data_IF_240857807356
#
_entry.id   IF_240857807356
#
_cell.length_a   1.000
_cell.length_b   1.000
_cell.length_c   1.000
_cell.angle_alpha   90.00
_cell.angle_beta   90.00
_cell.angle_gamma   90.00
#
_symmetry.space_group_name_H-M   'P 1'
#
loop_
_entity.id
_entity.type
_entity.pdbx_description
1 polymer ?
#
# COMPACT_ATOMS: atom_id res chain seq x y z
N UNK A 1 16.16 -14.63 -11.45
CA UNK A 1 15.58 -13.59 -10.78
C UNK A 1 15.35 -12.15 -10.73
N UNK A 2 16.39 -11.46 -10.45
CA UNK A 2 17.15 -9.59 -10.93
C UNK A 2 16.41 -9.12 -12.13
N UNK A 3 16.16 -9.53 -13.13
CA UNK A 3 15.62 -9.53 -14.41
C UNK A 3 14.38 -9.20 -14.49
N UNK A 4 13.25 -10.00 -13.35
CA UNK A 4 11.84 -9.71 -12.88
C UNK A 4 11.41 -8.79 -12.16
N UNK A 5 12.62 -8.10 -11.17
CA UNK A 5 12.06 -7.83 -10.35
C UNK A 5 12.48 -5.62 -10.24
N UNK A 6 13.20 -5.99 -11.19
CA UNK A 6 13.28 -4.62 -12.43
C UNK A 6 12.38 -4.26 -13.05
N UNK A 7 11.88 -5.30 -14.01
CA UNK A 7 10.66 -5.39 -14.92
C UNK A 7 9.18 -4.39 -13.68
N UNK A 8 9.36 -5.12 -12.74
CA UNK A 8 7.93 -4.73 -11.67
C UNK A 8 8.58 -3.60 -11.16
N UNK A 9 9.47 -3.17 -10.70
CA UNK A 9 9.81 -1.80 -10.42
C UNK A 9 9.46 -0.81 -11.54
N UNK A 10 9.93 -0.96 -12.65
CA UNK A 10 9.40 -0.11 -13.52
C UNK A 10 8.11 0.18 -13.91
N UNK A 11 7.27 -1.35 -13.81
CA UNK A 11 5.78 -1.52 -13.91
C UNK A 11 4.95 -0.38 -13.00
N UNK A 12 5.61 -0.85 -11.78
CA UNK A 12 5.10 -0.03 -10.07
C UNK A 12 4.92 1.24 -10.65
N UNK A 13 6.36 1.94 -11.20
CA UNK A 13 6.57 3.16 -10.94
C UNK A 13 6.10 4.32 -12.21
N UNK A 14 5.86 3.25 -13.19
CA UNK A 14 4.74 3.92 -14.16
C UNK A 14 3.32 4.08 -13.87
N UNK A 15 2.60 2.96 -13.27
CA UNK A 15 1.76 2.89 -13.11
C UNK A 15 1.37 3.60 -11.70
N UNK A 16 2.44 4.16 -10.57
CA UNK A 16 2.03 4.96 -9.63
C UNK A 16 2.10 6.27 -9.70
N UNK A 17 2.63 6.63 -10.94
CA UNK A 17 2.69 8.22 -11.87
C UNK A 17 1.37 8.30 -12.30
N UNK A 18 0.95 7.03 -13.08
CA UNK A 18 -0.15 7.48 -14.49
C UNK A 18 -0.95 7.11 -13.40
N UNK A 19 -1.71 6.78 -12.03
CA UNK A 19 -2.77 7.31 -11.46
C UNK A 19 -2.78 8.67 -11.09
N UNK A 20 -1.72 9.19 -10.85
CA UNK A 20 -1.58 10.57 -10.10
C UNK A 20 -2.16 11.32 -11.27
N UNK A 21 -1.69 11.01 -12.55
CA UNK A 21 -1.86 11.94 -13.78
C UNK A 21 -3.44 11.47 -13.88
N UNK A 22 -3.84 10.41 -14.54
CA UNK A 22 -5.34 10.24 -14.41
C UNK A 22 -5.99 11.23 -13.66
N UNK A 23 -5.88 11.19 -12.81
CA UNK A 23 -6.61 11.91 -11.47
C UNK A 23 -6.75 12.88 -11.64
N UNK A 24 -5.84 13.71 -11.96
CA UNK A 24 -5.76 15.41 -12.38
C UNK A 24 -5.74 15.95 -13.60
N UNK A 25 -5.16 14.83 -14.55
CA UNK A 25 -5.48 15.73 -15.61
C UNK A 25 -6.65 14.78 -17.36
N UNK A 26 -7.11 13.60 -16.38
CA UNK A 26 -7.83 12.98 -17.16
C UNK A 26 -8.93 12.75 -16.67
N UNK A 27 -9.51 12.32 -15.50
CA UNK A 27 -10.69 12.38 -15.18
C UNK A 27 -11.65 13.92 -14.95
N UNK A 28 -12.56 13.56 -15.79
CA UNK A 28 -13.42 14.75 -15.36
C UNK A 28 -13.95 15.86 -14.02
N UNK A 29 -13.24 17.29 -13.99
CA UNK A 29 -13.40 17.45 -12.63
C UNK A 29 -14.99 18.46 -12.90
N UNK A 30 -15.49 18.25 -11.59
CA UNK A 30 -16.43 18.76 -11.64
C UNK A 30 -16.34 20.57 -10.99
N UNK A 31 -15.77 20.47 -10.38
CA UNK A 31 -14.82 21.96 -9.49
C UNK A 31 -13.59 22.38 -9.77
N UNK A 32 -13.00 21.80 -11.18
CA UNK A 32 -11.94 22.31 -11.38
C UNK A 32 -10.44 21.91 -10.53
N UNK A 33 -10.94 21.35 -9.27
CA UNK A 33 -9.83 21.34 -8.02
C UNK A 33 -8.82 20.12 -8.86
N UNK A 34 -7.19 20.73 -8.15
CA UNK A 34 -6.40 19.53 -8.47
C UNK A 34 -6.84 18.30 -7.34
N UNK A 35 -6.76 17.01 -7.67
CA UNK A 35 -7.04 15.80 -7.25
C UNK A 35 -5.80 15.50 -5.87
N UNK A 36 -4.60 15.67 -6.28
CA UNK A 36 -2.94 16.09 -5.48
C UNK A 36 -2.70 14.42 -5.98
N UNK A 37 -1.80 14.19 -4.77
CA UNK A 37 -0.80 13.09 -5.26
C UNK A 37 0.50 13.15 -4.77
N UNK A 38 1.26 12.24 -4.77
CA UNK A 38 2.91 11.96 -4.15
C UNK A 38 3.49 11.58 -4.93
N UNK A 39 4.21 11.87 -5.87
CA UNK A 39 4.69 11.02 -7.32
C UNK A 39 6.29 10.95 -6.65
N UNK A 40 6.92 11.89 -6.06
CA UNK A 40 8.40 11.99 -5.45
C UNK A 40 8.24 10.79 -4.35
N UNK A 41 7.58 10.98 -3.42
CA UNK A 41 7.42 10.26 -2.49
C UNK A 41 6.83 8.68 -3.12
N UNK A 42 6.50 8.30 -3.90
CA UNK A 42 6.36 6.75 -4.59
C UNK A 42 7.66 6.33 -5.43
N UNK A 43 8.04 7.27 -6.12
CA UNK A 43 9.68 6.74 -6.76
C UNK A 43 10.44 7.05 -5.96
N UNK A 44 10.46 7.87 -4.76
CA UNK A 44 11.77 7.26 -3.63
C UNK A 44 11.70 6.08 -2.56
N UNK A 45 10.08 5.45 -2.75
CA UNK A 45 9.80 4.08 -2.13
C UNK A 45 9.74 2.73 -3.03
N UNK A 46 9.87 3.21 -4.15
CA UNK A 46 9.82 2.02 -5.41
C UNK A 46 10.17 0.29 -5.17
N UNK A 47 11.64 1.13 -4.86
CA UNK A 47 12.88 -0.13 -5.02
C UNK A 47 12.43 -0.86 -3.84
N UNK A 48 12.06 -0.27 -3.02
CA UNK A 48 12.30 -1.06 -1.06
C UNK A 48 10.91 -1.45 -1.36
N UNK A 49 10.06 -0.91 -1.92
CA UNK A 49 8.82 -1.55 -1.74
C UNK A 49 8.49 -3.40 -2.59
N UNK A 50 9.10 -2.84 -4.04
CA UNK A 50 9.20 -3.90 -4.68
C UNK A 50 10.49 -5.07 -4.29
N UNK A 51 11.00 -4.78 -3.57
CA UNK A 51 11.95 -6.05 -2.58
C UNK A 51 10.69 -6.84 -1.78
N UNK A 52 9.99 -5.67 -0.91
CA UNK A 52 9.80 -6.79 0.34
C UNK A 52 8.42 -7.30 -0.47
N UNK A 53 7.94 -6.74 -0.82
CA UNK A 53 6.65 -7.35 -1.66
C UNK A 53 6.59 -8.85 -2.61
N UNK A 54 7.37 -8.66 -3.55
CA UNK A 54 7.55 -9.51 -4.30
C UNK A 54 8.91 -10.59 -3.95
N UNK A 55 9.63 -10.65 -3.18
CA UNK A 55 10.90 -11.15 -2.69
C UNK A 55 10.95 -11.58 -1.16
N UNK A 56 10.39 -10.93 0.17
CA UNK A 56 10.89 -11.02 1.11
C UNK A 56 9.31 -11.53 2.08
N UNK A 57 8.36 -10.39 1.95
CA UNK A 57 7.30 -10.69 3.00
C UNK A 57 6.66 -11.98 2.24
N UNK A 58 6.63 -12.75 4.02
CA UNK A 58 5.62 -14.08 3.86
C UNK A 58 4.46 -13.02 4.06
N UNK A 59 3.13 -14.30 3.86
CA UNK A 59 1.91 -14.07 4.41
C UNK A 59 1.76 -13.23 5.71
N UNK A 60 2.26 -13.59 6.56
CA UNK A 60 2.05 -13.41 7.97
C UNK A 60 2.49 -11.98 8.22
N UNK A 61 3.28 -11.25 7.54
CA UNK A 61 4.00 -9.89 7.42
C UNK A 61 3.29 -9.00 7.33
N UNK A 62 3.23 -7.92 8.52
CA UNK A 62 2.31 -6.96 8.44
C UNK A 62 3.46 -5.53 8.18
N UNK A 63 3.20 -4.59 7.32
CA UNK A 63 3.78 -3.34 6.78
C UNK A 63 3.20 -1.97 7.22
N UNK A 64 3.40 -1.31 7.89
CA UNK A 64 3.11 0.38 8.05
C UNK A 64 3.97 0.80 6.89
N UNK A 65 2.70 1.07 5.23
CA UNK A 65 3.32 1.82 4.45
C UNK A 65 3.05 3.39 4.73
N UNK A 66 4.34 3.69 4.34
CA UNK A 66 4.67 5.29 4.85
C UNK A 66 2.98 5.95 3.63
N UNK A 67 2.61 7.01 4.41
CA UNK A 67 1.02 7.02 4.01
C UNK A 67 1.40 7.67 2.27
N UNK A 68 2.42 8.72 1.85
CA UNK A 68 2.03 9.35 1.01
C UNK A 68 2.76 8.00 -0.52
N UNK A 69 3.26 7.16 0.04
CA UNK A 69 3.59 6.09 -0.72
C UNK A 69 2.36 5.40 -0.98
N UNK A 70 0.97 5.45 -0.82
CA UNK A 70 0.28 5.00 -1.35
C UNK A 70 -0.18 5.09 -2.84
N UNK A 71 0.37 5.70 -3.91
CA UNK A 71 0.20 5.54 -5.08
C UNK A 71 1.04 4.28 -5.64
N UNK A 72 1.97 4.02 -4.98
CA UNK A 72 3.13 2.93 -5.16
C UNK A 72 2.55 1.75 -4.72
N UNK A 73 1.95 1.72 -3.96
CA UNK A 73 1.27 -0.04 -2.95
C UNK A 73 0.20 0.28 -3.59
N UNK A 74 -1.07 0.96 -3.95
CA UNK A 74 -2.01 0.77 -4.76
C UNK A 74 -2.37 -0.51 -6.30
N UNK A 75 -0.71 0.45 -6.79
CA UNK A 75 -0.53 -0.08 -8.05
C UNK A 75 0.32 -1.56 -8.06
N UNK A 76 0.79 -2.10 -6.84
CA UNK A 76 1.62 -2.89 -6.12
C UNK A 76 0.25 -3.89 -6.42
N UNK A 77 -1.24 -3.84 -5.34
CA UNK A 77 -1.79 -4.44 -5.25
C UNK A 77 -2.68 -4.65 -6.77
N UNK A 78 -2.82 -4.26 -7.52
CA UNK A 78 -3.45 -4.23 -8.73
C UNK A 78 -2.37 -5.04 -9.55
N UNK A 79 -1.50 -5.02 -9.50
CA UNK A 79 -0.36 -6.00 -10.41
C UNK A 79 -0.39 -7.56 -9.69
N UNK A 80 -0.67 -7.69 -8.19
CA UNK A 80 -0.91 -8.60 -7.66
C UNK A 80 -2.49 -9.29 -7.51
N UNK A 81 -3.35 -8.60 -8.59
CA UNK A 81 -4.79 -8.90 -8.42
C UNK A 81 -5.15 -9.06 -7.47
N UNK A 82 -5.11 -7.81 -6.33
CA UNK A 82 -5.99 -7.85 -4.95
C UNK A 82 -6.75 -6.54 -5.17
N UNK A 83 -6.80 -5.99 -6.48
CA UNK A 83 -7.67 -4.49 -6.57
C UNK A 83 -7.73 -4.45 -8.46
N UNK A 84 -9.09 -3.70 -8.29
CA UNK A 84 -9.13 -3.77 -9.81
C UNK A 84 -9.08 -2.27 -10.41
N UNK A 85 -8.61 -2.35 -11.63
CA UNK A 85 -8.50 -1.07 -12.28
C UNK A 85 -9.21 0.00 -12.44
N UNK A 86 -10.30 -0.02 -12.08
CA UNK A 86 -11.48 0.83 -11.45
C UNK A 86 -11.15 1.97 -10.61
N UNK A 87 -10.91 0.80 -9.21
CA UNK A 87 -10.43 1.70 -7.98
C UNK A 87 -9.04 2.69 -7.99
N UNK A 88 -8.58 2.16 -9.07
CA UNK A 88 -7.01 3.19 -9.43
C UNK A 88 -7.22 4.81 -10.05
N UNK A 89 -7.86 3.94 -11.08
CA UNK A 89 -8.95 5.23 -12.11
C UNK A 89 -9.68 5.97 -11.25
N UNK A 90 -10.37 5.83 -10.25
CA UNK A 90 -10.88 6.30 -9.27
C UNK A 90 -10.41 7.05 -7.84
N UNK A 91 -8.62 6.80 -8.18
CA UNK A 91 -7.67 7.26 -6.99
C UNK A 91 -8.32 8.87 -6.64
N UNK A 92 -8.43 8.56 -5.14
CA UNK A 92 -9.12 9.99 -3.95
C UNK A 92 -10.18 10.47 -4.59
N UNK A 93 -11.41 10.01 -5.18
CA UNK A 93 -12.51 9.62 -5.83
C UNK A 93 -13.71 8.92 -4.70
N UNK A 94 -14.74 9.12 -4.41
CA UNK A 94 -15.32 8.40 -3.84
C UNK A 94 -15.89 7.05 -4.27
N UNK A 95 -15.46 5.84 -3.24
CA UNK A 95 -14.88 4.33 -3.59
C UNK A 95 -14.15 3.93 -4.17
N UNK A 96 -12.77 5.26 -4.70
CA UNK A 96 -11.68 4.53 -5.10
C UNK A 96 -10.92 4.76 -4.27
N UNK A 97 -9.14 4.06 -5.00
CA UNK A 97 -8.05 3.84 -4.17
C UNK A 97 -7.91 5.29 -3.10
N UNK A 98 -7.65 5.33 -1.94
CA UNK A 98 -7.74 5.99 -0.76
C UNK A 98 -6.38 7.03 -1.28
N UNK A 99 -6.09 8.44 -0.55
CA UNK A 99 -5.04 9.00 -0.09
C UNK A 99 -3.88 8.63 0.32
N UNK A 100 -4.47 7.64 1.19
CA UNK A 100 -3.08 6.88 2.51
C UNK A 100 -3.63 5.32 2.45
N UNK A 101 -2.66 4.38 2.53
CA UNK A 101 -3.44 3.05 2.76
C UNK A 101 -4.78 3.16 4.42
N UNK A 102 -5.46 2.75 4.00
CA UNK A 102 -6.83 2.36 5.20
C UNK A 102 -7.39 1.14 5.18
N UNK A 103 -7.31 0.61 6.12
CA UNK A 103 -8.41 -0.67 6.42
C UNK A 103 -9.26 -0.79 5.84
N UNK A 104 -9.82 0.16 6.78
CA UNK A 104 -11.88 0.63 6.32
C UNK A 104 -11.76 1.22 4.99
N UNK A 105 -11.33 1.25 4.17
CA UNK A 105 -12.04 2.43 3.47
C UNK A 105 -11.05 1.93 1.74
N UNK A 106 -9.81 0.86 1.74
CA UNK A 106 -9.28 -0.06 0.85
C UNK A 106 -9.92 -1.19 0.87
N UNK A 107 -10.59 -1.96 -0.36
CA UNK A 107 -10.56 -3.14 -0.40
C UNK A 107 -8.71 -3.81 -0.48
N UNK A 108 -8.13 -3.84 -0.30
CA UNK A 108 -6.67 -4.21 -0.57
C UNK A 108 -5.86 -4.45 0.86
N UNK A 109 -5.02 -5.28 0.92
CA UNK A 109 -4.50 -6.24 1.84
C UNK A 109 -3.55 -5.18 2.95
N UNK A 110 -4.04 -3.88 3.12
CA UNK A 110 -3.74 -3.12 4.23
C UNK A 110 -3.18 -3.10 5.36
N UNK A 111 -2.05 -3.41 5.92
CA UNK A 111 -1.67 -4.19 7.54
C UNK A 111 -2.04 -3.13 8.33
N UNK A 112 -1.59 -1.85 8.38
CA UNK A 112 -2.16 -0.64 9.55
C UNK A 112 -2.41 0.43 8.32
N UNK A 113 -3.51 1.11 8.99
CA UNK A 113 -3.76 2.51 8.50
C UNK A 113 -2.86 3.29 9.20
N UNK A 114 -2.42 4.29 7.62
CA UNK A 114 -1.65 5.41 8.00
C UNK A 114 -1.27 6.87 7.99
N UNK A 115 -2.96 6.85 7.80
CA UNK A 115 -3.05 8.00 7.41
C UNK A 115 -2.55 9.55 8.70
N UNK A 116 -2.60 9.05 9.55
CA UNK A 116 -1.64 9.80 10.82
C UNK A 116 -0.07 9.47 10.87
N UNK A 117 0.56 10.54 11.03
CA UNK A 117 2.61 10.51 10.89
C UNK A 117 2.77 10.41 11.95
N UNK A 118 3.45 9.10 12.03
CA UNK A 118 3.70 9.08 13.25
C UNK A 118 3.25 7.46 14.20
N UNK A 119 1.70 7.46 13.84
CA UNK A 119 1.46 6.10 14.52
C UNK A 119 2.13 5.11 13.86
N UNK A 120 2.25 4.85 12.48
CA UNK A 120 2.89 3.78 11.90
C UNK A 120 3.73 3.01 12.73
N UNK A 121 4.70 3.90 13.36
CA UNK A 121 6.44 3.33 14.31
C UNK A 121 5.42 2.86 15.30
N UNK A 122 4.56 3.80 16.25
CA UNK A 122 3.75 3.17 17.39
C UNK A 122 3.33 2.03 17.27
N UNK A 123 2.56 1.61 16.31
CA UNK A 123 1.85 0.44 15.95
C UNK A 123 2.43 -0.59 15.75
N UNK A 124 3.62 -0.51 14.79
CA UNK A 124 4.63 -1.46 14.62
C UNK A 124 5.20 -2.49 15.58
N UNK A 125 5.22 -1.38 16.49
CA UNK A 125 6.83 -1.82 17.86
C UNK A 125 5.52 -2.60 18.70
N UNK A 126 4.14 -2.10 19.13
CA UNK A 126 3.39 -2.31 19.73
C UNK A 126 3.39 -4.06 19.32
N UNK A 127 3.14 -4.12 17.94
CA UNK A 127 2.64 -5.17 17.14
C UNK A 127 3.59 -6.35 17.34
N UNK A 128 4.86 -6.22 17.40
CA UNK A 128 5.61 -6.89 17.45
C UNK A 128 6.38 -7.26 19.18
N UNK A 129 5.59 -6.27 19.67
CA UNK A 129 5.73 -7.10 21.03
C UNK A 129 4.79 -7.73 21.78
N UNK A 130 3.72 -7.95 21.10
CA UNK A 130 2.76 -8.35 21.38
C UNK A 130 2.58 -10.11 20.67
N UNK A 131 2.98 -10.39 19.32
CA UNK A 131 3.66 -11.22 18.67
C UNK A 131 4.33 -11.97 19.31
N UNK A 132 5.34 -11.30 19.84
CA UNK A 132 6.57 -12.08 20.86
C UNK A 132 5.53 -12.66 22.34
N UNK A 133 4.57 -11.80 22.52
CA UNK A 133 3.74 -12.46 24.15
C UNK A 133 3.21 -13.34 23.69
N UNK A 134 2.56 -13.62 22.28
CA UNK A 134 1.71 -14.39 22.35
C UNK A 134 2.49 -15.92 21.83
N UNK A 135 4.20 -15.81 21.30
CA UNK A 135 4.75 -17.12 21.15
C UNK A 135 5.11 -17.21 22.55
N UNK A 136 5.77 -16.67 23.46
CA UNK A 136 6.07 -17.03 24.47
C UNK A 136 4.73 -17.79 25.02
N UNK A 137 3.81 -17.49 25.97
CA UNK A 137 2.41 -18.39 26.10
C UNK A 137 2.49 -20.13 26.00
N UNK A 138 2.15 -21.05 26.16
CA UNK A 138 2.18 -22.20 26.36
C UNK A 138 1.06 -22.45 25.96
N UNK A 139 0.59 -22.79 24.81
CA UNK A 139 -0.89 -23.38 24.26
C UNK A 139 -1.46 -22.94 23.09
N UNK A 140 -0.99 -21.58 23.08
CA UNK A 140 -1.43 -21.43 21.76
C UNK A 140 -0.76 -21.24 20.54
N UNK A 141 -0.92 -22.10 19.71
CA UNK A 141 -0.78 -21.91 18.12
C UNK A 141 -1.87 -22.20 17.30
N UNK A 142 -2.23 -20.85 16.90
CA UNK A 142 -2.68 -20.77 15.89
C UNK A 142 -2.30 -19.56 15.28
N UNK A 143 -1.39 -20.54 13.99
CA UNK A 143 -0.90 -19.57 12.69
C UNK A 143 -2.59 -19.48 12.20
N UNK A 144 -2.95 -18.25 12.61
CA UNK A 144 -4.37 -18.14 11.98
C UNK A 144 -4.61 -16.46 11.58
N UNK A 145 -5.42 -16.30 10.91
CA UNK A 145 -5.55 -14.45 10.77
C UNK A 145 -6.52 -13.82 11.25
N UNK A 146 -6.04 -12.65 11.83
CA UNK A 146 -6.99 -11.89 12.47
C UNK A 146 -7.37 -10.88 11.19
N UNK A 147 -8.97 -11.33 10.96
CA UNK A 147 -9.31 -10.62 9.79
C UNK A 147 -9.46 -9.27 9.85
#
# INVERSE_FOLDING_TARGET
>A
METNLKTVERRLLWLSHWMIHHANHIRPKVDGIKVGGHQASSASMVSIMTALYYGVLRPCDRVAVKPHAAPVFHAMQYLMGNTKVEKLKAYRGLGGAQSYPSRTKDDDDVGFSTGSIGLGVAITSFASLIQDYIRAKPGERARGRAG
#
